data_IF_403506228496
#
_entry.id   IF_403506228496
#
_cell.length_a   1.000
_cell.length_b   1.000
_cell.length_c   1.000
_cell.angle_alpha   90.00
_cell.angle_beta   90.00
_cell.angle_gamma   90.00
#
_symmetry.space_group_name_H-M   'P 1'
#
loop_
_entity.id
_entity.type
_entity.pdbx_description
1 polymer ?
#
# COMPACT_ATOMS: atom_id res chain seq x y z
N UNK A 1 25.08 -21.16 32.80
CA UNK A 1 23.69 -22.03 32.68
C UNK A 1 23.36 -22.64 31.71
N UNK A 2 22.87 -24.04 32.58
CA UNK A 2 22.19 -25.10 30.91
C UNK A 2 20.69 -24.73 31.20
N UNK A 3 20.09 -24.61 30.25
CA UNK A 3 18.37 -24.53 29.48
C UNK A 3 18.06 -26.04 29.78
N UNK A 4 17.56 -26.62 30.19
CA UNK A 4 16.43 -27.35 30.03
C UNK A 4 15.40 -27.13 29.56
N UNK A 5 14.84 -28.06 28.12
CA UNK A 5 13.83 -28.22 27.28
C UNK A 5 13.03 -28.86 27.45
N UNK A 6 11.97 -29.02 27.60
CA UNK A 6 10.23 -29.86 27.55
C UNK A 6 9.98 -29.90 26.27
N UNK A 7 9.61 -31.11 25.62
CA UNK A 7 9.10 -31.67 24.56
C UNK A 7 7.62 -31.74 25.05
N UNK A 8 6.40 -31.31 24.64
CA UNK A 8 4.99 -32.03 24.77
C UNK A 8 4.64 -32.37 23.49
N UNK A 9 4.01 -33.55 23.52
CA UNK A 9 3.79 -34.30 22.86
C UNK A 9 2.03 -35.04 23.07
N UNK A 10 0.99 -34.27 22.26
CA UNK A 10 -0.61 -34.92 22.20
C UNK A 10 -0.78 -36.34 21.70
N UNK A 11 -1.04 -36.79 22.87
CA UNK A 11 -1.31 -38.47 21.97
C UNK A 11 -3.11 -38.92 22.62
N UNK A 12 -3.77 -39.39 21.54
CA UNK A 12 -5.12 -39.97 21.87
C UNK A 12 -5.22 -40.64 23.22
N UNK A 13 -6.33 -40.19 24.11
CA UNK A 13 -6.60 -40.90 25.19
C UNK A 13 -7.08 -42.26 25.15
N UNK A 14 -6.36 -43.19 26.11
CA UNK A 14 -7.38 -45.06 25.55
C UNK A 14 -8.18 -44.86 26.91
N UNK A 15 -9.14 -44.09 27.55
CA UNK A 15 -10.43 -44.36 28.21
C UNK A 15 -11.37 -44.56 26.89
N UNK A 16 -12.22 -45.26 27.27
CA UNK A 16 -13.22 -45.68 26.63
C UNK A 16 -14.11 -44.44 26.19
N UNK A 17 -14.40 -44.17 24.68
CA UNK A 17 -14.82 -43.10 24.41
C UNK A 17 -16.67 -42.86 24.69
N UNK A 18 -17.23 -41.76 24.97
CA UNK A 18 -18.78 -41.10 25.12
C UNK A 18 -18.77 -41.05 24.47
N UNK A 19 -20.55 -41.61 24.09
CA UNK A 19 -20.73 -41.92 22.74
C UNK A 19 -21.48 -40.48 22.27
N UNK A 20 -21.54 -39.35 22.86
CA UNK A 20 -21.64 -37.99 22.57
C UNK A 20 -21.49 -37.22 21.76
N UNK A 21 -19.65 -37.29 21.97
CA UNK A 21 -18.62 -36.88 21.46
C UNK A 21 -18.06 -36.90 19.94
N UNK A 22 -18.42 -35.79 19.66
CA UNK A 22 -17.74 -35.87 17.87
C UNK A 22 -16.07 -35.33 17.20
N UNK A 23 -15.25 -35.52 18.40
CA UNK A 23 -13.89 -34.73 18.58
C UNK A 23 -13.40 -35.51 19.51
N UNK A 24 -12.36 -36.54 19.35
CA UNK A 24 -11.48 -37.35 20.68
C UNK A 24 -10.77 -36.37 21.72
N UNK A 25 -10.62 -36.38 22.68
CA UNK A 25 -9.83 -36.24 24.06
C UNK A 25 -8.48 -35.97 23.84
N UNK A 26 -7.64 -35.61 23.66
CA UNK A 26 -5.99 -35.39 23.59
C UNK A 26 -5.52 -35.12 24.95
N UNK A 27 -4.64 -36.02 25.52
CA UNK A 27 -3.79 -35.46 26.70
C UNK A 27 -2.70 -35.38 26.34
N UNK A 28 -2.32 -34.24 27.27
CA UNK A 28 -0.56 -34.19 26.84
C UNK A 28 0.60 -34.57 28.03
N UNK A 29 1.08 -35.55 27.64
CA UNK A 29 2.47 -36.04 28.49
C UNK A 29 3.62 -35.50 28.20
N UNK A 30 4.16 -35.34 29.15
CA UNK A 30 5.29 -34.34 29.19
C UNK A 30 6.18 -35.14 29.85
N UNK A 31 7.49 -35.70 29.23
CA UNK A 31 8.65 -36.45 30.08
C UNK A 31 10.00 -35.87 29.53
N UNK A 32 10.76 -35.62 31.01
CA UNK A 32 12.26 -35.09 30.58
C UNK A 32 13.21 -35.73 30.31
N UNK A 33 14.50 -35.41 29.42
CA UNK A 33 15.32 -36.11 28.79
C UNK A 33 16.61 -36.01 29.12
N UNK A 34 17.88 -36.40 29.58
CA UNK A 34 19.02 -35.91 30.30
C UNK A 34 19.53 -35.69 28.95
N UNK A 35 20.91 -34.69 28.87
CA UNK A 35 21.95 -34.39 28.13
C UNK A 35 22.39 -35.56 27.31
N UNK A 36 23.36 -36.04 26.24
CA UNK A 36 23.92 -37.29 25.84
C UNK A 36 25.17 -36.63 26.17
N UNK A 37 26.08 -37.17 26.80
CA UNK A 37 27.80 -37.01 27.40
C UNK A 37 28.68 -37.58 26.33
N UNK A 38 29.46 -36.13 26.44
CA UNK A 38 31.37 -36.45 25.41
C UNK A 38 31.40 -36.30 24.19
N UNK A 39 32.27 -35.54 23.45
CA UNK A 39 33.41 -34.64 24.33
C UNK A 39 34.27 -33.59 23.46
N UNK A 40 34.57 -32.85 24.04
CA UNK A 40 34.95 -31.50 23.72
C UNK A 40 37.01 -31.60 23.68
N UNK A 41 37.44 -31.82 22.23
CA UNK A 41 39.01 -31.01 22.35
C UNK A 41 39.36 -30.80 20.81
N UNK A 42 39.38 -29.54 20.74
CA UNK A 42 40.02 -28.32 20.02
C UNK A 42 40.58 -28.52 18.68
N UNK A 43 40.69 -28.03 17.78
CA UNK A 43 41.94 -27.33 16.75
C UNK A 43 42.43 -28.22 15.43
N UNK A 44 42.63 -28.27 14.04
CA UNK A 44 43.79 -27.66 13.52
C UNK A 44 43.23 -27.38 12.10
N UNK A 45 43.48 -26.31 12.23
CA UNK A 45 43.82 -25.51 10.81
C UNK A 45 43.31 -26.32 9.57
N UNK A 46 42.86 -26.04 8.48
CA UNK A 46 43.11 -25.46 7.41
C UNK A 46 42.06 -25.83 6.02
N UNK A 47 42.11 -24.51 5.25
CA UNK A 47 41.43 -24.58 3.78
C UNK A 47 41.16 -23.26 3.59
N UNK A 48 41.70 -22.18 3.08
CA UNK A 48 42.37 -22.42 1.07
C UNK A 48 41.51 -20.96 0.75
N UNK A 49 41.92 -20.07 0.52
CA UNK A 49 41.51 -18.97 -0.47
C UNK A 49 41.28 -19.26 -2.04
N UNK A 50 40.20 -19.22 -2.74
CA UNK A 50 40.18 -19.14 -3.96
C UNK A 50 40.98 -18.52 -4.68
N UNK A 51 41.73 -18.80 -5.79
CA UNK A 51 42.60 -18.09 -6.29
C UNK A 51 41.82 -16.84 -7.50
N UNK A 52 42.86 -15.81 -7.39
CA UNK A 52 42.91 -14.81 -8.31
C UNK A 52 43.55 -15.12 -9.69
N UNK A 53 43.19 -14.50 -10.53
CA UNK A 53 43.95 -15.05 -12.03
C UNK A 53 43.60 -13.70 -12.94
N UNK A 54 44.27 -12.87 -13.15
CA UNK A 54 44.50 -11.77 -14.17
C UNK A 54 45.08 -12.27 -15.65
N UNK A 55 44.74 -12.07 -16.61
CA UNK A 55 45.47 -11.47 -17.30
C UNK A 55 44.41 -11.32 -19.32
N UNK A 56 45.03 -10.26 -19.75
CA UNK A 56 44.32 -9.78 -20.73
C UNK A 56 45.81 -9.89 -21.64
N UNK A 57 45.99 -10.04 -23.16
CA UNK A 57 45.58 -8.97 -23.88
C UNK A 57 44.89 -9.27 -25.38
N UNK A 58 44.62 -8.17 -25.82
CA UNK A 58 43.79 -8.12 -27.61
C UNK A 58 45.30 -8.09 -28.53
N UNK A 59 44.66 -8.11 -29.67
CA UNK A 59 43.98 -7.02 -30.26
C UNK A 59 43.14 -7.52 -31.57
N UNK A 60 42.45 -6.25 -31.77
CA UNK A 60 41.63 -6.43 -33.59
C UNK A 60 42.44 -6.38 -34.97
N UNK A 61 42.16 -6.61 -35.80
CA UNK A 61 41.32 -5.04 -36.35
C UNK A 61 40.37 -5.01 -37.40
N UNK A 62 39.21 -3.80 -37.31
CA UNK A 62 38.93 -3.41 -38.51
C UNK A 62 37.98 -3.60 -39.93
N UNK A 63 37.22 -2.86 -40.15
CA UNK A 63 36.43 -2.94 -41.34
C UNK A 63 35.97 -3.20 -42.03
N UNK A 64 34.61 -3.02 -42.98
CA UNK A 64 34.17 -1.69 -43.22
C UNK A 64 32.57 -2.21 -44.07
N UNK A 65 31.70 -1.27 -44.52
CA UNK A 65 30.92 -0.58 -45.93
C UNK A 65 29.82 -1.63 -46.13
N UNK A 66 29.25 -0.91 -46.44
CA UNK A 66 27.92 -0.55 -47.31
C UNK A 66 26.04 -0.75 -47.77
N UNK A 67 25.26 -0.36 -47.17
CA UNK A 67 24.48 -0.01 -48.53
C UNK A 67 24.19 -1.11 -49.28
N UNK A 68 22.88 -1.70 -49.47
CA UNK A 68 21.78 -1.55 -51.02
C UNK A 68 20.61 -1.39 -50.90
N UNK A 69 19.49 -0.33 -51.25
CA UNK A 69 18.59 -0.25 -51.75
C UNK A 69 17.81 -1.38 -52.86
N UNK A 70 16.72 -1.95 -52.91
CA UNK A 70 16.08 -1.67 -54.34
C UNK A 70 14.82 -2.03 -53.94
N UNK A 71 13.40 -1.74 -54.44
CA UNK A 71 12.71 -1.68 -55.28
C UNK A 71 11.60 -2.86 -54.81
N UNK A 72 10.47 -2.14 -54.83
CA UNK A 72 9.06 -3.07 -55.14
C UNK A 72 7.92 -2.20 -54.49
N UNK A 73 7.05 -0.66 -54.92
CA UNK A 73 6.66 -0.59 -56.10
C UNK A 73 5.14 -0.79 -55.39
N UNK A 74 4.32 -0.19 -56.38
CA UNK A 74 2.97 -0.08 -56.69
C UNK A 74 1.19 -0.19 -55.75
N UNK A 75 0.93 0.71 -55.29
CA UNK A 75 -0.17 1.73 -56.10
C UNK A 75 -1.67 1.21 -55.53
N UNK A 76 -2.40 2.52 -55.33
CA UNK A 76 -3.34 2.71 -55.27
C UNK A 76 -4.65 1.71 -55.38
N UNK A 77 -5.76 1.41 -54.76
CA UNK A 77 -7.06 2.15 -55.31
C UNK A 77 -8.17 2.08 -54.35
N UNK A 78 -9.03 3.55 -53.97
CA UNK A 78 -9.68 3.97 -53.29
C UNK A 78 -11.09 3.50 -53.83
N UNK A 79 -11.90 2.94 -52.50
CA UNK A 79 -13.25 2.49 -52.87
C UNK A 79 -13.92 2.69 -51.29
N UNK A 80 -14.52 3.94 -51.76
CA UNK A 80 -15.98 4.27 -50.72
C UNK A 80 -17.12 3.42 -50.60
N UNK A 81 -17.91 3.87 -49.65
CA UNK A 81 -19.49 3.49 -49.25
C UNK A 81 -19.54 1.98 -48.37
N UNK A 82 -21.02 1.83 -48.00
CA UNK A 82 -21.75 2.26 -46.63
C UNK A 82 -22.10 1.36 -46.16
N UNK A 83 -22.99 1.70 -45.32
CA UNK A 83 -24.32 0.78 -44.71
C UNK A 83 -24.38 -1.05 -44.95
N UNK A 84 -24.41 -1.69 -43.75
CA UNK A 84 -25.63 -2.09 -42.92
C UNK A 84 -25.85 -3.50 -42.11
N UNK A 85 -26.65 -2.91 -41.28
CA UNK A 85 -27.24 -4.12 -40.22
C UNK A 85 -27.77 -5.09 -41.01
N UNK A 86 -27.73 -6.18 -40.00
CA UNK A 86 -28.49 -6.87 -39.58
C UNK A 86 -27.91 -8.58 -39.07
N UNK A 87 -28.74 -8.73 -38.02
CA UNK A 87 -28.93 -10.12 -37.48
C UNK A 87 -28.19 -11.07 -36.79
N UNK A 88 -28.17 -11.25 -35.70
CA UNK A 88 -27.84 -12.43 -35.00
C UNK A 88 -28.75 -13.56 -35.77
N UNK A 89 -28.25 -15.28 -35.81
CA UNK A 89 -28.62 -16.46 -34.95
C UNK A 89 -27.78 -17.20 -34.18
N UNK A 90 -28.41 -17.66 -33.41
CA UNK A 90 -28.86 -18.44 -32.94
C UNK A 90 -28.07 -19.61 -32.40
N UNK A 91 -28.04 -20.27 -30.83
CA UNK A 91 -27.11 -21.12 -30.09
C UNK A 91 -27.13 -22.13 -30.94
N UNK A 92 -26.37 -23.17 -31.20
CA UNK A 92 -26.73 -24.57 -31.04
C UNK A 92 -25.87 -25.13 -29.32
N UNK A 93 -25.70 -26.50 -29.21
CA UNK A 93 -25.66 -27.60 -28.34
C UNK A 93 -24.52 -27.83 -28.29
N UNK A 94 -24.24 -28.13 -26.43
CA UNK A 94 -23.47 -28.83 -25.63
C UNK A 94 -22.90 -29.55 -26.11
N UNK A 95 -21.71 -30.28 -26.45
CA UNK A 95 -20.59 -31.26 -26.17
C UNK A 95 -20.14 -31.36 -25.05
N UNK A 96 -20.06 -32.57 -24.16
CA UNK A 96 -19.43 -32.85 -22.96
C UNK A 96 -18.16 -32.98 -23.61
N UNK A 97 -16.93 -32.91 -22.81
CA UNK A 97 -15.57 -33.51 -22.51
C UNK A 97 -15.36 -32.76 -21.49
N UNK A 98 -14.30 -33.96 -20.56
CA UNK A 98 -14.04 -34.08 -19.56
C UNK A 98 -12.60 -33.42 -18.99
N UNK A 99 -12.02 -32.52 -18.41
CA UNK A 99 -10.48 -32.70 -17.91
C UNK A 99 -10.79 -32.13 -16.39
N UNK A 100 -10.19 -32.97 -15.76
CA UNK A 100 -9.97 -32.86 -14.50
C UNK A 100 -8.66 -31.72 -14.21
N UNK A 101 -9.32 -30.94 -13.00
CA UNK A 101 -8.51 -29.80 -11.94
C UNK A 101 -8.35 -29.77 -10.84
N UNK A 102 -8.23 -30.46 -9.95
CA UNK A 102 -8.27 -30.31 -8.64
C UNK A 102 -8.69 -28.86 -8.17
N UNK A 103 -9.76 -27.81 -7.86
CA UNK A 103 -10.13 -27.04 -6.95
C UNK A 103 -10.94 -27.88 -5.30
N UNK A 104 -10.02 -27.41 -4.67
CA UNK A 104 -10.03 -27.25 -3.44
C UNK A 104 -12.05 -26.24 -3.42
N UNK A 105 -13.27 -27.05 -3.04
CA UNK A 105 -14.21 -26.30 -2.74
C UNK A 105 -14.19 -25.09 -1.48
N UNK A 106 -14.77 -23.86 -1.89
CA UNK A 106 -14.96 -23.18 -0.54
C UNK A 106 -15.64 -23.23 0.57
N UNK A 107 -15.74 -23.67 1.54
CA UNK A 107 -16.22 -23.69 2.48
C UNK A 107 -17.38 -23.14 2.96
N UNK A 108 -18.43 -23.39 2.65
CA UNK A 108 -19.93 -22.82 3.12
C UNK A 108 -20.10 -23.01 4.58
N UNK A 109 -20.04 -22.17 5.32
CA UNK A 109 -20.74 -22.51 6.81
C UNK A 109 -22.54 -22.63 6.33
N UNK A 110 -22.98 -23.30 7.25
CA UNK A 110 -24.01 -22.93 7.63
C UNK A 110 -24.74 -21.95 8.39
N UNK A 111 -25.69 -20.97 7.33
CA UNK A 111 -25.98 -19.59 8.42
C UNK A 111 -26.83 -19.99 9.31
N UNK A 112 -27.39 -21.45 9.71
CA UNK A 112 -28.68 -22.14 10.68
C UNK A 112 -28.32 -22.42 12.48
N UNK A 113 -26.94 -21.75 12.75
CA UNK A 113 -26.81 -21.91 13.56
C UNK A 113 -26.83 -20.68 14.43
N UNK A 114 -27.94 -19.67 14.33
CA UNK A 114 -28.09 -18.17 14.89
C UNK A 114 -29.62 -18.36 15.62
N UNK A 115 -29.86 -19.08 16.54
CA UNK A 115 -30.56 -19.11 17.41
C UNK A 115 -29.91 -20.70 18.45
N UNK A 116 -29.68 -20.05 19.51
CA UNK A 116 -30.41 -20.68 20.94
C UNK A 116 -29.49 -19.37 21.65
N UNK A 117 -30.44 -19.25 22.87
CA UNK A 117 -29.92 -18.53 23.89
C UNK A 117 -28.73 -18.79 25.10
N UNK A 118 -28.51 -17.23 25.06
CA UNK A 118 -27.27 -17.70 26.48
C UNK A 118 -27.69 -18.42 27.81
N UNK A 119 -27.23 -19.16 28.13
CA UNK A 119 -27.32 -20.09 29.34
C UNK A 119 -25.28 -19.99 29.55
N UNK A 120 -25.15 -19.12 30.75
CA UNK A 120 -23.59 -18.50 31.12
C UNK A 120 -23.90 -19.58 32.61
N UNK A 121 -23.33 -20.96 32.73
CA UNK A 121 -23.22 -21.64 33.56
C UNK A 121 -21.61 -20.79 34.30
N UNK A 122 -21.51 -20.25 34.95
CA UNK A 122 -20.58 -19.94 35.50
C UNK A 122 -19.63 -21.11 36.44
N UNK A 123 -18.43 -21.23 36.37
CA UNK A 123 -17.04 -21.81 36.86
C UNK A 123 -16.42 -21.61 36.87
N UNK A 124 -15.80 -21.12 37.95
CA UNK A 124 -14.38 -20.22 38.55
C UNK A 124 -13.29 -20.31 38.15
N UNK A 125 -12.46 -18.88 37.80
CA UNK A 125 -11.31 -19.17 38.24
C UNK A 125 -10.04 -18.66 37.15
N UNK A 126 -10.96 -17.79 35.99
CA UNK A 126 -10.22 -16.83 35.45
C UNK A 126 -10.93 -15.21 35.11
N UNK A 127 -10.38 -14.00 35.60
CA UNK A 127 -11.07 -13.33 35.09
C UNK A 127 -11.42 -13.30 33.57
N UNK A 128 -12.74 -13.05 32.90
CA UNK A 128 -12.92 -13.43 31.71
C UNK A 128 -12.58 -12.26 30.76
N UNK A 129 -12.02 -11.22 30.92
CA UNK A 129 -10.48 -10.13 30.05
C UNK A 129 -9.23 -10.76 30.50
N UNK A 130 -8.81 -11.44 31.18
CA UNK A 130 -7.49 -11.95 30.99
C UNK A 130 -7.13 -13.05 29.77
N UNK A 131 -8.06 -13.91 29.65
CA UNK A 131 -7.91 -14.49 28.56
C UNK A 131 -7.96 -14.47 27.46
N UNK A 132 -8.51 -13.42 27.19
CA UNK A 132 -8.85 -12.20 25.71
C UNK A 132 -7.07 -11.94 25.48
N UNK A 133 -6.82 -11.00 26.38
CA UNK A 133 -5.74 -10.40 26.01
C UNK A 133 -4.71 -11.04 26.19
N UNK A 134 -4.72 -12.13 26.43
CA UNK A 134 -3.44 -13.58 25.95
C UNK A 134 -3.52 -13.98 25.17
N UNK A 135 -4.78 -14.26 24.44
CA UNK A 135 -4.91 -14.85 23.47
C UNK A 135 -4.69 -13.38 21.83
N UNK A 136 -5.33 -12.39 22.08
CA UNK A 136 -5.04 -11.32 21.36
C UNK A 136 -3.91 -10.89 21.24
N UNK A 137 -2.60 -10.87 22.58
CA UNK A 137 -0.93 -11.07 22.05
C UNK A 137 -0.82 -11.86 21.54
N UNK A 138 -1.39 -13.73 21.49
CA UNK A 138 -0.61 -13.99 20.67
C UNK A 138 -0.81 -13.83 19.44
N UNK A 139 -2.04 -13.66 19.06
CA UNK A 139 -3.00 -13.59 17.82
C UNK A 139 -1.71 -12.10 17.03
N UNK A 140 -1.28 -11.59 17.41
CA UNK A 140 -0.49 -10.55 16.91
C UNK A 140 0.48 -10.49 16.43
N UNK A 141 0.95 -12.37 16.36
CA UNK A 141 1.85 -12.62 16.03
C UNK A 141 1.86 -13.58 14.42
N UNK A 142 0.38 -13.94 14.28
CA UNK A 142 -0.48 -14.19 13.32
C UNK A 142 -0.38 -13.27 12.00
N UNK A 143 -0.05 -13.66 10.62
CA UNK A 143 -0.16 -13.17 9.71
C UNK A 143 -2.03 -13.05 9.41
N UNK A 144 -2.21 -11.98 8.50
CA UNK A 144 -4.10 -12.05 8.33
C UNK A 144 -4.64 -12.97 7.54
N UNK A 145 -3.93 -13.79 7.00
CA UNK A 145 -4.38 -15.11 6.33
C UNK A 145 -4.71 -15.97 8.13
N UNK A 146 -3.91 -16.27 8.40
CA UNK A 146 -4.14 -16.94 9.73
C UNK A 146 -4.85 -16.87 10.38
N UNK A 147 -5.05 -15.14 10.80
CA UNK A 147 -5.84 -14.62 11.41
C UNK A 147 -7.79 -15.05 11.21
N UNK A 148 -7.48 -14.98 9.83
CA UNK A 148 -9.28 -15.09 9.16
C UNK A 148 -9.22 -17.03 9.29
N UNK A 149 -8.34 -17.77 9.06
CA UNK A 149 -7.94 -19.08 9.79
C UNK A 149 -8.50 -19.51 11.00
N UNK A 150 -7.93 -18.46 12.05
CA UNK A 150 -8.75 -18.72 13.59
C UNK A 150 -10.01 -18.53 13.88
N UNK A 151 -10.62 -17.64 12.84
CA UNK A 151 -11.95 -16.98 13.06
C UNK A 151 -12.87 -18.54 12.70
N UNK A 152 -12.18 -19.42 12.47
CA UNK A 152 -13.10 -20.73 12.15
C UNK A 152 -12.67 -21.69 13.07
N UNK A 153 -12.32 -21.35 14.26
CA UNK A 153 -11.96 -22.34 15.11
C UNK A 153 -13.40 -22.71 16.39
N UNK A 154 -13.17 -21.26 16.58
CA UNK A 154 -14.47 -21.68 18.18
C UNK A 154 -15.24 -20.17 17.87
N UNK A 155 -16.45 -19.55 18.46
CA UNK A 155 -17.08 -18.13 18.96
C UNK A 155 -16.00 -17.31 19.61
N UNK A 156 -15.40 -17.37 20.04
CA UNK A 156 -14.33 -16.89 21.01
C UNK A 156 -13.34 -16.04 20.15
N UNK A 157 -12.91 -16.81 19.69
CA UNK A 157 -11.52 -16.97 18.65
C UNK A 157 -11.83 -15.90 17.48
N UNK A 158 -13.51 -16.20 17.11
CA UNK A 158 -14.06 -15.09 15.69
C UNK A 158 -13.82 -14.26 16.17
N UNK A 159 -14.13 -13.68 17.53
CA UNK A 159 -14.58 -12.46 18.57
C UNK A 159 -13.31 -11.72 18.48
N UNK A 160 -12.72 -12.72 19.09
CA UNK A 160 -11.21 -11.80 19.57
C UNK A 160 -9.65 -12.11 18.70
N UNK A 161 -9.92 -12.69 17.32
CA UNK A 161 -9.36 -12.64 16.04
C UNK A 161 -9.90 -11.15 14.90
N UNK A 162 -11.48 -10.16 15.52
CA UNK A 162 -11.58 -9.42 14.78
C UNK A 162 -11.38 -8.10 15.92
N UNK A 163 -10.16 -8.13 16.84
CA UNK A 163 -9.70 -7.18 17.90
C UNK A 163 -9.08 -6.00 16.73
N UNK A 164 -9.50 -4.93 16.79
CA UNK A 164 -8.98 -4.00 15.80
C UNK A 164 -7.22 -3.50 15.61
N UNK A 165 -7.14 -4.03 17.16
CA UNK A 165 -5.73 -3.87 17.24
C UNK A 165 -4.68 -5.00 15.87
N UNK A 166 -5.57 -5.63 15.72
CA UNK A 166 -4.98 -6.80 14.70
C UNK A 166 -4.79 -6.49 13.61
N UNK A 167 -5.47 -5.27 13.43
CA UNK A 167 -6.32 -5.13 11.84
C UNK A 167 -6.04 -3.28 11.57
N UNK A 168 -5.31 -2.65 12.43
CA UNK A 168 -4.62 -1.65 12.22
C UNK A 168 -4.52 -1.24 10.71
N UNK A 169 -3.87 -1.75 10.10
CA UNK A 169 -3.75 -1.58 8.61
C UNK A 169 -4.61 -2.85 7.83
N UNK A 170 -5.29 -2.42 6.57
CA UNK A 170 -5.71 -3.27 5.31
C UNK A 170 -5.02 -2.98 4.22
N UNK A 171 -5.16 -3.84 3.62
CA UNK A 171 -4.43 -3.85 2.18
C UNK A 171 -5.27 -4.67 1.50
N UNK A 172 -6.27 -4.13 0.33
CA UNK A 172 -6.89 -5.15 -1.14
C UNK A 172 -6.26 -4.57 -2.29
N UNK A 173 -4.92 -3.94 -2.83
CA UNK A 173 -4.69 -4.02 -3.77
C UNK A 173 -4.94 -5.25 -5.01
N UNK A 174 -4.76 -6.28 -4.29
CA UNK A 174 -5.24 -7.46 -5.40
C UNK A 174 -6.55 -8.10 -5.65
N UNK A 175 -7.16 -7.33 -4.87
CA UNK A 175 -8.69 -7.69 -5.19
C UNK A 175 -9.29 -6.61 -5.88
N UNK A 176 -9.14 -7.06 -7.70
CA UNK A 176 -9.90 -6.29 -8.90
C UNK A 176 -11.44 -5.61 -8.51
N UNK A 177 -12.46 -6.53 -7.62
CA UNK A 177 -13.65 -6.34 -6.82
C UNK A 177 -13.71 -6.65 -5.60
N UNK A 178 -14.46 -5.31 -4.71
CA UNK A 178 -14.57 -5.42 -3.63
C UNK A 178 -16.00 -6.08 -3.06
N UNK A 179 -16.03 -7.29 -2.56
CA UNK A 179 -17.56 -7.78 -2.17
C UNK A 179 -18.22 -7.37 -1.22
N UNK A 180 -19.50 -7.24 -0.77
CA UNK A 180 -20.32 -6.74 0.09
C UNK A 180 -19.98 -7.22 1.33
N UNK A 181 -19.32 -8.83 1.52
CA UNK A 181 -19.07 -8.84 2.56
C UNK A 181 -17.16 -8.69 3.22
N UNK A 182 -16.81 -8.68 2.36
CA UNK A 182 -15.48 -7.56 3.03
C UNK A 182 -15.80 -6.64 3.16
N UNK A 183 -16.64 -5.51 2.64
CA UNK A 183 -17.08 -4.51 3.04
C UNK A 183 -17.34 -4.45 4.36
N UNK A 184 -18.23 -5.34 4.52
CA UNK A 184 -18.56 -5.76 6.22
C UNK A 184 -17.46 -6.22 7.10
N UNK A 185 -17.04 -6.72 6.78
CA UNK A 185 -15.44 -7.19 7.03
C UNK A 185 -14.52 -6.29 7.89
N UNK A 186 -14.36 -4.78 6.72
CA UNK A 186 -13.23 -3.80 6.76
C UNK A 186 -14.20 -3.33 8.39
N UNK A 187 -15.59 -3.12 7.99
CA UNK A 187 -16.31 -1.80 9.08
C UNK A 187 -15.98 -2.86 10.24
N UNK A 188 -16.21 -4.02 10.76
CA UNK A 188 -15.93 -4.85 11.96
C UNK A 188 -14.80 -4.71 12.51
N UNK A 189 -13.31 -4.12 11.40
CA UNK A 189 -12.41 -4.27 12.04
C UNK A 189 -11.83 -2.88 12.28
N UNK A 190 -12.64 -1.81 12.16
CA UNK A 190 -11.95 -0.60 11.84
C UNK A 190 -10.50 -0.28 11.83
N UNK A 191 -10.01 -0.53 10.65
CA UNK A 191 -8.73 -0.48 10.20
C UNK A 191 -8.55 1.90 10.60
N UNK A 192 -7.33 2.01 10.57
CA UNK A 192 -6.90 3.11 10.78
C UNK A 192 -6.22 3.31 9.61
N UNK A 193 -5.81 2.72 8.54
CA UNK A 193 -5.45 2.35 7.43
C UNK A 193 -5.77 1.52 6.13
N UNK A 194 -6.13 2.07 4.97
CA UNK A 194 -7.34 1.29 4.71
C UNK A 194 -6.36 1.80 2.96
N UNK A 195 -5.98 0.63 2.60
CA UNK A 195 -5.34 0.46 1.31
C UNK A 195 -6.30 -0.08 -0.05
N UNK A 196 -6.72 0.55 -1.14
CA UNK A 196 -7.83 0.24 -1.74
C UNK A 196 -6.95 0.76 -3.24
N UNK A 197 -5.82 1.01 -3.36
CA UNK A 197 -5.06 1.01 -4.35
C UNK A 197 -5.53 0.40 -5.63
N UNK A 198 -5.65 0.57 -7.35
CA UNK A 198 -5.67 -0.54 -7.96
C UNK A 198 -7.35 -1.17 -8.07
N UNK A 199 -8.23 -1.24 -7.12
CA UNK A 199 -9.59 -1.83 -7.12
C UNK A 199 -10.23 -1.04 -7.52
N UNK A 200 -11.13 -2.04 -8.42
CA UNK A 200 -12.78 -0.97 -9.09
C UNK A 200 -13.21 -1.05 -7.79
N UNK A 201 -13.45 -0.02 -7.03
CA UNK A 201 -14.66 0.44 -5.64
C UNK A 201 -15.39 1.20 -6.67
N UNK A 202 -16.51 1.27 -6.51
CA UNK A 202 -17.54 2.41 -6.84
C UNK A 202 -18.16 3.55 -5.58
N UNK A 203 -18.44 4.67 -6.01
CA UNK A 203 -18.43 6.02 -5.35
C UNK A 203 -19.88 5.57 -4.10
N UNK A 204 -20.60 4.51 -4.23
CA UNK A 204 -21.41 4.00 -3.13
C UNK A 204 -20.90 3.41 -2.59
N UNK A 205 -20.06 2.35 -2.54
CA UNK A 205 -18.89 1.14 -1.41
C UNK A 205 -18.06 2.06 -0.89
N UNK A 206 -17.54 3.59 -1.58
CA UNK A 206 -16.34 3.98 -0.88
C UNK A 206 -17.28 5.20 -0.11
N UNK A 207 -18.47 5.82 -0.12
CA UNK A 207 -18.96 6.19 0.35
C UNK A 207 -20.05 5.46 1.83
N UNK A 208 -20.16 4.05 1.28
CA UNK A 208 -19.90 3.29 2.82
C UNK A 208 -19.29 3.08 3.69
N UNK A 209 -18.21 3.12 3.28
CA UNK A 209 -17.07 2.63 3.92
C UNK A 209 -16.37 3.97 4.89
N UNK A 210 -16.36 5.14 4.33
CA UNK A 210 -15.82 6.34 4.62
C UNK A 210 -16.75 6.97 6.05
N UNK A 211 -18.40 6.92 5.72
CA UNK A 211 -19.34 6.72 6.66
C UNK A 211 -19.06 6.33 8.05
N UNK A 212 -18.89 4.89 8.05
CA UNK A 212 -18.94 3.78 8.98
C UNK A 212 -17.41 3.29 9.37
N UNK A 213 -16.12 4.50 8.80
CA UNK A 213 -14.65 4.71 9.33
C UNK A 213 -14.57 5.64 9.98
N UNK A 214 -14.67 5.98 11.33
CA UNK A 214 -14.44 6.88 11.95
C UNK A 214 -13.02 7.32 12.16
N UNK A 215 -12.38 6.01 12.55
CA UNK A 215 -11.26 6.04 13.03
C UNK A 215 -10.21 6.05 12.09
N UNK A 216 -10.56 6.03 10.51
CA UNK A 216 -9.60 5.92 9.52
C UNK A 216 -8.84 7.06 9.08
N UNK A 217 -7.62 7.41 9.45
CA UNK A 217 -6.53 8.60 9.22
C UNK A 217 -5.71 8.32 7.94
N UNK A 218 -5.49 7.21 7.00
CA UNK A 218 -4.68 6.88 5.77
C UNK A 218 -5.53 5.87 4.66
N UNK A 219 -5.78 6.52 3.73
CA UNK A 219 -6.44 6.47 2.71
C UNK A 219 -5.69 6.11 0.95
N UNK A 220 -5.56 5.29 1.37
CA UNK A 220 -4.55 4.91 -0.27
C UNK A 220 -5.92 4.37 -1.68
N UNK A 221 -5.59 5.29 -3.23
CA UNK A 221 -6.72 5.27 -3.51
C UNK A 221 -6.03 5.28 -5.01
N UNK A 222 -5.15 4.69 -5.40
CA UNK A 222 -4.03 4.91 -6.23
C UNK A 222 -4.20 4.31 -7.24
N UNK A 223 -4.20 4.87 -8.71
CA UNK A 223 -5.32 3.80 -10.10
C UNK A 223 -6.27 4.37 -9.90
N UNK A 224 -7.44 4.56 -8.96
CA UNK A 224 -8.77 4.50 -9.13
C UNK A 224 -9.43 5.40 -9.75
N UNK A 225 -10.61 5.71 -10.32
CA UNK A 225 -11.33 6.30 -11.00
C UNK A 225 -12.00 7.84 -10.14
N UNK A 226 -12.02 9.30 -10.72
CA UNK A 226 -12.34 10.10 -9.59
C UNK A 226 -13.94 9.88 -9.68
N UNK A 227 -14.70 8.90 -10.27
CA UNK A 227 -16.11 8.70 -10.26
C UNK A 227 -16.28 8.20 -8.59
N UNK A 228 -15.82 7.71 -8.35
CA UNK A 228 -15.20 6.83 -7.30
C UNK A 228 -14.54 7.52 -5.96
N UNK A 229 -13.61 7.84 -5.79
CA UNK A 229 -12.79 9.33 -5.36
C UNK A 229 -13.55 10.47 -4.89
N UNK A 230 -14.75 11.05 -5.48
CA UNK A 230 -15.59 11.77 -5.50
C UNK A 230 -16.71 11.72 -4.01
N UNK A 231 -16.65 10.14 -3.49
CA UNK A 231 -17.30 9.98 -2.73
C UNK A 231 -16.69 10.68 -1.45
N UNK A 232 -15.37 11.33 -1.46
CA UNK A 232 -14.81 11.86 -0.35
C UNK A 232 -15.04 13.63 -0.26
N UNK A 233 -15.68 14.04 -0.77
CA UNK A 233 -15.98 15.72 -1.00
C UNK A 233 -17.47 15.55 -0.23
N UNK A 234 -17.86 14.24 0.23
CA UNK A 234 -19.13 14.33 1.48
C UNK A 234 -18.82 15.18 2.70
N UNK A 235 -19.41 15.75 3.54
CA UNK A 235 -19.46 16.21 5.03
C UNK A 235 -18.93 15.23 5.57
N UNK A 236 -19.29 14.02 5.01
CA UNK A 236 -19.11 12.53 6.32
C UNK A 236 -17.44 11.97 6.40
N UNK A 237 -16.58 12.64 5.44
CA UNK A 237 -15.47 11.92 5.20
C UNK A 237 -14.58 12.22 6.66
N UNK A 238 -13.92 11.11 7.25
CA UNK A 238 -13.41 11.27 8.15
C UNK A 238 -12.31 12.07 7.63
N UNK A 239 -11.33 12.66 9.32
CA UNK A 239 -9.98 13.88 9.02
C UNK A 239 -9.40 13.19 8.71
N UNK A 240 -8.44 12.71 7.46
CA UNK A 240 -7.95 11.96 7.04
C UNK A 240 -6.07 12.74 7.28
N UNK A 241 -5.39 12.04 7.41
CA UNK A 241 -4.02 12.73 7.63
C UNK A 241 -3.37 12.26 6.55
N UNK A 242 -3.04 11.20 6.20
CA UNK A 242 -2.87 10.44 4.50
C UNK A 242 -3.13 10.61 3.34
N UNK A 243 -3.55 10.87 2.28
CA UNK A 243 -4.56 10.95 1.10
C UNK A 243 -3.11 10.36 0.44
N UNK A 244 -3.84 9.25 -0.64
CA UNK A 244 -2.95 8.92 -1.58
C UNK A 244 -3.82 9.04 -3.31
N UNK A 245 -3.52 9.44 -4.13
CA UNK A 245 -4.17 9.51 -5.56
C UNK A 245 -3.56 9.31 -6.27
N UNK A 246 -2.20 8.81 -6.62
CA UNK A 246 -1.02 9.17 -7.26
C UNK A 246 -2.12 8.01 -8.59
N UNK A 247 -1.38 8.78 -9.79
CA UNK A 247 -2.13 7.73 -11.03
C UNK A 247 -3.61 7.39 -10.91
N UNK A 248 -4.20 8.30 -10.05
CA UNK A 248 -5.70 8.68 -10.35
C UNK A 248 -6.46 8.85 -11.77
N UNK A 249 -7.26 7.97 -12.45
CA UNK A 249 -7.56 8.37 -13.37
C UNK A 249 -8.90 9.69 -13.26
N UNK A 250 -8.98 10.27 -14.24
CA UNK A 250 -10.12 11.74 -14.36
C UNK A 250 -9.68 12.77 -13.01
N UNK A 251 -8.61 12.70 -12.72
CA UNK A 251 -8.10 13.45 -11.44
C UNK A 251 -7.70 14.63 -11.80
N UNK A 252 -8.30 16.06 -12.00
CA UNK A 252 -7.30 17.17 -12.24
C UNK A 252 -7.81 18.24 -11.55
N UNK A 253 -7.31 19.65 -11.74
CA UNK A 253 -7.37 20.83 -10.76
C UNK A 253 -8.27 21.09 -10.25
N UNK A 254 -9.88 20.77 -11.02
CA UNK A 254 -10.71 21.03 -10.72
C UNK A 254 -11.91 19.93 -9.89
N UNK A 255 -11.37 18.88 -9.79
CA UNK A 255 -11.95 18.07 -9.12
C UNK A 255 -10.94 17.85 -7.54
N UNK A 256 -9.72 18.03 -7.81
CA UNK A 256 -9.09 18.32 -6.47
C UNK A 256 -9.64 19.90 -5.87
N UNK A 257 -10.18 20.54 -6.47
CA UNK A 257 -11.09 21.77 -5.46
C UNK A 257 -12.33 21.03 -5.26
N UNK A 258 -13.13 20.38 -5.88
CA UNK A 258 -14.07 20.07 -5.60
C UNK A 258 -14.21 19.10 -4.26
N UNK A 259 -13.35 18.55 -4.21
CA UNK A 259 -12.74 17.54 -2.86
C UNK A 259 -12.40 18.51 -1.60
N UNK A 260 -11.72 19.50 -1.86
CA UNK A 260 -11.42 20.64 -1.11
C UNK A 260 -12.28 21.83 -0.41
N UNK A 261 -12.87 22.01 -1.74
CA UNK A 261 -14.05 23.20 -1.42
C UNK A 261 -15.24 22.85 -2.13
N UNK A 262 -16.36 21.71 -1.49
CA UNK A 262 -17.17 20.84 -1.79
C UNK A 262 -18.26 22.43 -1.30
N UNK A 263 -19.17 22.35 -2.74
CA UNK A 263 -20.51 23.53 -2.27
C UNK A 263 -21.39 23.33 -1.30
N UNK A 264 -21.42 24.07 -0.85
CA UNK A 264 -22.63 24.08 0.96
C UNK A 264 -21.51 24.20 1.67
N UNK A 265 -21.01 23.84 1.97
CA UNK A 265 -19.33 23.67 3.02
C UNK A 265 -18.63 25.26 3.32
N UNK A 266 -18.92 25.84 4.48
CA UNK A 266 -18.40 26.89 5.38
C UNK A 266 -16.72 27.21 5.41
N UNK A 267 -16.52 26.72 4.32
CA UNK A 267 -15.05 27.18 4.07
C UNK A 267 -13.89 26.19 4.60
N UNK A 268 -14.72 25.27 5.49
CA UNK A 268 -13.63 24.14 6.22
C UNK A 268 -13.38 22.53 5.31
N UNK A 269 -12.28 23.13 4.92
CA UNK A 269 -11.83 21.43 4.61
C UNK A 269 -11.88 20.25 5.47
N UNK A 270 -12.21 19.23 4.95
CA UNK A 270 -12.54 17.75 5.63
C UNK A 270 -10.46 17.77 5.69
N UNK A 271 -10.07 17.95 4.72
CA UNK A 271 -8.58 17.72 4.82
C UNK A 271 -7.52 18.31 5.77
N UNK A 272 -8.19 19.01 6.54
CA UNK A 272 -7.72 19.98 7.26
C UNK A 272 -6.18 19.37 8.21
N UNK A 273 -6.21 18.40 8.03
CA UNK A 273 -4.99 17.60 9.41
C UNK A 273 -4.24 17.15 8.44
N UNK A 274 -4.56 16.91 7.38
CA UNK A 274 -3.69 16.24 5.86
C UNK A 274 -2.20 16.69 6.67
N UNK A 275 -1.29 15.42 6.55
CA UNK A 275 -0.06 15.38 6.60
C UNK A 275 0.75 15.07 6.03
N UNK A 276 0.30 13.63 4.38
CA UNK A 276 0.92 13.43 4.14
C UNK A 276 -0.16 13.31 2.49
N UNK A 277 -0.07 14.06 1.63
CA UNK A 277 -0.54 14.13 0.52
C UNK A 277 0.27 13.64 -1.17
N UNK A 278 -0.27 12.79 -1.52
CA UNK A 278 0.11 12.00 -2.71
C UNK A 278 -0.22 12.26 -3.99
N UNK A 279 -0.01 12.81 -5.14
CA UNK A 279 -0.64 13.23 -6.23
C UNK A 279 0.09 12.77 -7.53
N UNK A 280 1.57 11.80 -7.63
CA UNK A 280 1.82 11.51 -8.29
C UNK A 280 0.82 11.06 -9.77
N UNK A 281 1.66 11.22 -10.61
CA UNK A 281 0.92 11.22 -12.36
C UNK A 281 -0.38 11.68 -12.33
N UNK A 282 -0.68 12.98 -11.88
CA UNK A 282 -2.04 13.70 -12.35
C UNK A 282 -1.57 14.87 -12.72
N UNK A 283 -2.50 15.30 -13.84
CA UNK A 283 -2.58 16.44 -14.78
C UNK A 283 -3.22 17.61 -13.72
N UNK A 284 -2.33 18.05 -12.96
CA UNK A 284 -2.41 19.03 -12.00
C UNK A 284 -1.28 20.29 -12.38
N UNK A 285 -1.81 21.78 -12.10
CA UNK A 285 -1.17 22.78 -12.21
C UNK A 285 -0.95 23.57 -11.17
N UNK A 286 -0.70 24.85 -10.60
CA UNK A 286 -0.35 25.68 -10.01
C UNK A 286 -1.51 26.03 -9.14
N UNK A 287 -2.53 26.01 -9.66
CA UNK A 287 -3.80 25.96 -8.93
C UNK A 287 -4.36 24.95 -7.65
N UNK A 288 -3.84 23.69 -8.40
CA UNK A 288 -4.08 22.87 -6.83
C UNK A 288 -3.06 23.22 -6.18
N UNK A 289 -1.79 23.45 -6.02
CA UNK A 289 -0.97 24.39 -5.24
C UNK A 289 -1.49 25.52 -4.18
N UNK A 290 -2.34 26.36 -4.84
CA UNK A 290 -3.12 27.14 -4.16
C UNK A 290 -3.93 26.72 -3.00
N UNK A 291 -4.33 25.91 -3.38
CA UNK A 291 -6.00 25.14 -2.14
C UNK A 291 -5.04 24.15 -1.92
N UNK A 292 -3.65 23.81 -2.13
CA UNK A 292 -2.98 22.90 -0.73
C UNK A 292 -2.56 24.07 0.12
N UNK A 293 -2.04 25.14 -0.25
CA UNK A 293 -1.75 25.81 0.73
C UNK A 293 -2.63 26.76 1.25
N UNK A 294 -3.90 26.83 1.12
CA UNK A 294 -4.74 27.63 2.02
C UNK A 294 -5.48 26.33 2.94
N UNK A 295 -5.65 25.07 2.48
CA UNK A 295 -6.81 23.99 3.00
C UNK A 295 -5.45 22.77 3.62
N UNK A 296 -4.31 22.74 3.71
CA UNK A 296 -3.79 21.98 4.22
C UNK A 296 -2.54 22.35 5.36
N UNK A 297 -2.72 23.23 6.60
CA UNK A 297 -1.46 23.83 6.86
C UNK A 297 -0.37 23.24 7.70
N UNK A 298 -1.03 21.39 7.75
CA UNK A 298 -0.13 20.35 8.57
C UNK A 298 0.83 19.57 7.69
N UNK A 299 0.66 20.06 6.50
CA UNK A 299 1.27 18.98 5.54
C UNK A 299 2.85 19.24 5.64
N UNK A 300 3.33 17.83 5.85
CA UNK A 300 4.51 17.59 6.17
C UNK A 300 5.35 17.05 4.68
N UNK A 301 4.41 16.10 4.12
CA UNK A 301 4.74 15.46 2.90
C UNK A 301 4.28 15.35 1.46
N UNK A 302 4.55 15.87 0.45
CA UNK A 302 4.11 16.30 -0.84
C UNK A 302 4.31 15.41 -1.33
N UNK A 303 3.50 14.70 -2.29
CA UNK A 303 4.31 13.74 -3.90
C UNK A 303 3.41 14.53 -4.48
N UNK A 304 4.56 14.65 -5.76
CA UNK A 304 4.35 15.98 -6.77
C UNK A 304 4.60 14.76 -8.12
N UNK A 305 5.40 13.86 -7.97
CA UNK A 305 6.25 13.54 -9.23
C UNK A 305 5.36 13.06 -10.26
N UNK A 306 6.02 13.03 -11.28
CA UNK A 306 5.52 12.92 -13.07
C UNK A 306 3.75 14.30 -12.85
N UNK A 307 4.16 15.14 -12.66
CA UNK A 307 3.04 16.00 -12.72
C UNK A 307 3.83 17.13 -13.91
N UNK A 308 3.39 16.75 -15.04
CA UNK A 308 3.95 17.89 -16.32
C UNK A 308 3.40 19.27 -16.08
N UNK A 309 2.04 19.50 -15.62
CA UNK A 309 1.95 20.86 -15.54
C UNK A 309 2.48 21.76 -13.99
N UNK A 310 3.21 21.07 -13.70
CA UNK A 310 4.07 22.18 -12.54
C UNK A 310 5.02 22.53 -13.06
N UNK A 311 5.84 24.26 -12.95
CA UNK A 311 6.72 24.74 -13.26
C UNK A 311 7.17 25.25 -11.78
N UNK A 312 8.27 26.04 -12.13
CA UNK A 312 9.18 26.51 -11.17
C UNK A 312 8.45 27.84 -10.33
N UNK A 313 7.30 28.37 -11.14
CA UNK A 313 6.43 29.05 -10.19
C UNK A 313 5.28 28.19 -9.35
N UNK A 314 5.27 27.11 -9.77
CA UNK A 314 4.57 26.07 -8.57
C UNK A 314 5.30 25.66 -7.37
N UNK A 315 6.53 25.73 -7.25
CA UNK A 315 7.15 26.24 -6.57
C UNK A 315 7.78 27.48 -5.52
N UNK A 316 7.53 28.23 -6.35
CA UNK A 316 7.78 29.51 -6.02
C UNK A 316 6.10 29.84 -4.99
N UNK A 317 4.99 29.56 -5.45
CA UNK A 317 4.28 29.70 -4.59
C UNK A 317 4.12 28.75 -3.08
N UNK A 318 4.32 27.05 -3.47
CA UNK A 318 4.58 26.81 -2.33
C UNK A 318 5.72 27.23 -0.95
N UNK A 319 6.97 28.13 -1.48
CA UNK A 319 7.93 28.41 -0.48
C UNK A 319 7.51 30.44 -0.60
N UNK A 320 6.24 30.85 -0.73
CA UNK A 320 6.23 32.22 -1.02
C UNK A 320 6.24 32.57 1.05
N UNK A 321 6.66 33.58 1.34
CA UNK A 321 5.79 34.42 2.15
C UNK A 321 4.72 33.95 2.66
N UNK A 322 4.37 33.41 3.97
CA UNK A 322 3.11 33.34 4.00
C UNK A 322 2.16 32.20 3.90
N UNK A 323 2.77 31.26 2.75
CA UNK A 323 2.38 29.85 2.55
C UNK A 323 2.38 29.05 3.68
N UNK A 324 1.70 28.39 4.15
CA UNK A 324 1.70 27.36 5.02
C UNK A 324 2.57 26.32 5.37
N UNK A 325 2.98 25.77 3.95
CA UNK A 325 3.45 24.51 3.51
C UNK A 325 5.50 25.28 3.62
N UNK A 326 5.42 26.10 3.69
CA UNK A 326 6.97 26.62 3.69
C UNK A 326 7.70 26.56 5.00
N UNK A 327 7.30 26.43 6.52
CA UNK A 327 7.86 25.76 7.11
C UNK A 327 7.55 24.33 7.85
N UNK A 328 6.31 23.30 7.11
CA UNK A 328 5.79 21.94 7.43
C UNK A 328 6.78 21.52 6.58
N UNK A 329 6.74 21.55 5.71
CA UNK A 329 7.23 20.78 4.79
C UNK A 329 8.38 20.03 5.13
N UNK A 330 8.63 18.49 5.37
CA UNK A 330 9.25 18.09 5.16
C UNK A 330 10.29 17.26 4.50
N UNK A 331 9.30 16.35 3.55
CA UNK A 331 9.32 15.81 2.58
C UNK A 331 8.55 16.27 1.21
N UNK A 332 9.45 16.35 -0.24
CA UNK A 332 8.86 16.92 -1.19
C UNK A 332 9.44 16.51 -1.86
N UNK A 333 8.49 15.14 -3.27
CA UNK A 333 8.75 14.54 -4.29
C UNK A 333 8.00 15.10 -5.74
N UNK A 334 9.37 16.00 -6.71
CA UNK A 334 9.01 16.37 -7.14
C UNK A 334 9.59 15.63 -8.88
N UNK A 335 9.96 14.04 -8.37
CA UNK A 335 10.30 13.82 -10.04
C UNK A 335 10.02 13.17 -10.97
N UNK A 336 10.68 13.11 -11.85
CA UNK A 336 9.56 13.20 -13.37
C UNK A 336 8.42 14.56 -13.83
N UNK A 337 9.26 15.79 -13.18
CA UNK A 337 8.55 16.82 -13.42
C UNK A 337 9.41 17.29 -14.91
N UNK A 338 8.49 17.64 -15.92
CA UNK A 338 9.47 17.76 -17.06
C UNK A 338 9.65 19.11 -16.96
N UNK A 339 8.93 20.11 -16.25
CA UNK A 339 9.31 21.35 -16.78
C UNK A 339 9.51 22.88 -15.83
N UNK A 340 10.45 21.53 -14.62
CA UNK A 340 10.85 22.47 -13.68
C UNK A 340 12.25 22.32 -14.06
N UNK A 341 12.93 23.63 -13.98
CA UNK A 341 14.27 23.70 -13.97
C UNK A 341 15.18 24.18 -12.78
N UNK A 342 16.48 24.24 -12.71
CA UNK A 342 17.65 24.81 -11.95
C UNK A 342 16.75 26.13 -11.22
N UNK A 343 16.08 26.84 -11.43
CA UNK A 343 15.60 27.97 -11.05
C UNK A 343 14.42 27.93 -9.98
N UNK A 344 13.86 26.49 -9.95
CA UNK A 344 13.22 25.97 -8.69
C UNK A 344 14.32 25.86 -7.33
N UNK A 345 15.10 25.00 -7.78
CA UNK A 345 15.68 25.50 -6.59
C UNK A 345 16.33 26.59 -5.42
N UNK A 346 15.83 27.46 -5.98
CA UNK A 346 15.98 28.92 -5.76
C UNK A 346 15.28 29.56 -4.73
N UNK A 347 13.78 28.61 -5.04
CA UNK A 347 12.39 28.80 -4.12
C UNK A 347 13.14 27.63 -3.06
N UNK A 348 13.25 26.49 -3.57
CA UNK A 348 13.48 25.66 -2.27
C UNK A 348 14.05 25.36 -0.94
N UNK A 349 14.96 26.67 -1.12
CA UNK A 349 15.80 27.38 -0.21
C UNK A 349 15.44 27.75 0.70
N UNK A 350 13.99 28.11 0.88
CA UNK A 350 13.25 28.75 1.55
C UNK A 350 12.65 27.90 2.58
N UNK A 351 12.41 26.54 2.49
CA UNK A 351 11.86 25.93 2.84
C UNK A 351 12.69 25.24 4.42
N UNK A 352 12.50 25.75 5.39
CA UNK A 352 13.37 25.24 6.48
C UNK A 352 13.49 23.52 7.26
N UNK A 353 11.88 23.20 6.82
CA UNK A 353 12.30 21.93 7.86
C UNK A 353 11.87 20.98 6.34
N UNK A 354 12.84 21.01 5.45
CA UNK A 354 13.33 20.05 4.42
C UNK A 354 14.22 18.95 4.48
N UNK A 355 13.74 18.20 4.94
CA UNK A 355 14.83 16.76 5.02
C UNK A 355 14.53 15.89 3.87
N UNK A 356 14.06 15.84 2.98
CA UNK A 356 13.84 15.01 2.02
C UNK A 356 13.62 15.44 0.39
N UNK A 357 14.19 15.71 -0.17
CA UNK A 357 14.08 16.51 -1.79
C UNK A 357 14.38 15.56 -2.62
N UNK A 358 12.87 15.04 -3.73
CA UNK A 358 13.50 14.06 -4.48
C UNK A 358 13.20 14.44 -6.37
N UNK A 359 14.41 15.04 -7.09
CA UNK A 359 14.30 15.54 -8.21
C UNK A 359 14.71 14.84 -9.43
N UNK A 360 14.73 13.67 -8.85
CA UNK A 360 14.90 12.36 -10.25
C UNK A 360 14.30 12.74 -11.35
N UNK A 361 14.83 12.07 -12.26
CA UNK A 361 14.10 12.25 -13.81
C UNK A 361 13.53 14.12 -14.03
N UNK A 362 13.63 14.86 -13.39
CA UNK A 362 13.97 16.39 -13.90
C UNK A 362 14.74 16.78 -14.78
N UNK A 363 14.75 16.61 -16.38
CA UNK A 363 15.26 16.86 -17.43
C UNK A 363 16.03 18.18 -17.11
N UNK A 364 15.26 19.17 -16.83
CA UNK A 364 15.57 20.40 -16.21
C UNK A 364 16.35 21.36 -15.73
N UNK A 365 16.57 19.78 -14.83
CA UNK A 365 17.22 20.84 -13.50
C UNK A 365 18.58 19.92 -13.45
N UNK A 366 19.68 20.29 -13.26
CA UNK A 366 20.95 19.50 -13.27
C UNK A 366 21.46 19.24 -12.04
N UNK A 367 22.53 17.89 -12.30
CA UNK A 367 23.11 17.61 -10.81
C UNK A 367 23.95 19.00 -10.12
N UNK A 368 24.70 19.99 -10.96
CA UNK A 368 25.42 20.59 -10.87
C UNK A 368 24.63 21.35 -9.90
N UNK A 369 23.40 22.01 -9.91
CA UNK A 369 22.71 22.78 -9.22
C UNK A 369 22.32 22.27 -8.21
N UNK A 370 21.95 20.88 -7.78
CA UNK A 370 21.59 20.21 -6.46
C UNK A 370 22.88 20.29 -5.60
N UNK A 371 24.26 20.41 -6.35
CA UNK A 371 25.10 20.43 -5.74
C UNK A 371 25.44 21.74 -4.96
N UNK A 372 25.25 22.60 -6.17
CA UNK A 372 25.50 24.46 -5.80
C UNK A 372 24.32 24.63 -4.66
N UNK A 373 22.89 24.01 -4.27
CA UNK A 373 22.16 24.16 -3.73
C UNK A 373 22.50 23.28 -2.22
N UNK A 374 23.08 22.42 -2.10
CA UNK A 374 23.42 21.34 -1.13
C UNK A 374 24.16 22.36 -0.13
N UNK A 375 25.57 22.59 -1.52
CA UNK A 375 26.89 23.72 -0.55
C UNK A 375 26.28 24.90 -0.21
N UNK A 376 25.54 25.64 -0.80
CA UNK A 376 24.99 26.92 -0.20
C UNK A 376 23.77 26.54 0.85
N UNK A 377 23.09 25.49 1.55
CA UNK A 377 22.55 25.08 2.81
C UNK A 377 23.51 24.63 3.50
N UNK A 378 24.29 24.40 3.50
CA UNK A 378 25.41 23.88 4.63
C UNK A 378 26.14 24.34 5.55
N UNK A 379 25.86 25.67 5.87
CA UNK A 379 25.92 26.50 6.83
C UNK A 379 24.45 25.92 7.88
N UNK A 380 23.68 25.39 7.35
CA UNK A 380 22.37 25.79 8.11
C UNK A 380 22.05 23.99 8.71
N UNK A 381 22.18 23.12 7.73
CA UNK A 381 21.47 21.52 8.11
C UNK A 381 23.11 20.96 6.70
N UNK A 382 23.41 19.56 7.12
CA UNK A 382 24.15 18.59 6.18
C UNK A 382 23.38 18.15 5.35
N UNK A 383 23.39 18.07 4.01
CA UNK A 383 22.72 17.49 3.18
C UNK A 383 23.83 16.56 2.49
N UNK A 384 22.80 15.25 2.23
CA UNK A 384 23.62 14.29 0.78
C UNK A 384 23.14 14.22 -0.59
N UNK A 385 24.04 14.32 -1.55
CA UNK A 385 23.30 13.57 -3.06
C UNK A 385 23.40 12.16 -3.45
N UNK A 386 22.23 11.87 -3.37
CA UNK A 386 22.16 10.32 -3.74
C UNK A 386 21.73 9.94 -4.96
N UNK A 387 21.52 8.96 -5.90
CA UNK A 387 20.67 8.93 -7.02
C UNK A 387 20.68 10.14 -8.18
N UNK A 388 22.12 10.40 -8.32
CA UNK A 388 21.66 11.57 -9.16
C UNK A 388 21.15 12.64 -8.76
N UNK A 389 19.95 13.07 -8.31
CA UNK A 389 19.03 14.01 -7.81
C UNK A 389 18.14 14.57 -6.88
N UNK A 390 18.30 12.78 -5.82
CA UNK A 390 18.04 12.82 -4.65
C UNK A 390 18.62 13.49 -3.87
N UNK A 391 18.01 14.08 -2.38
CA UNK A 391 19.04 15.32 -1.54
C UNK A 391 17.84 14.70 -0.36
N UNK A 392 19.06 14.48 0.78
CA UNK A 392 18.89 13.80 1.90
C UNK A 392 19.46 14.84 3.00
N UNK A 393 18.44 15.06 4.06
CA UNK A 393 19.20 15.43 5.24
C UNK A 393 19.80 14.39 5.92
N UNK A 394 21.03 14.82 6.61
CA UNK A 394 21.75 13.52 7.81
C UNK A 394 22.10 14.12 8.66
N UNK A 395 21.76 15.24 8.80
CA UNK A 395 21.65 15.79 10.71
C UNK A 395 20.71 16.71 10.66
#
# INVERSE_FOLDING_TARGET
MKGSYLTVTLQPSRAKHDPGAIVPKLEAAVTPCPAPPGLIYTQRKNLARPPLRNHIPDPAPSSSDRHTHIQGSNTHTRGSHQDERRTRPGRPERTNNGASSSRVPPLRLPLSALQDGEREVANGGSEPGCEREVWVSVFRYLTRAELCVCMAVCKNWYKWSLDKRLWMRINLTVSKAISPQALSGIIKRQPVALDLSWTSISKKQLTWLVNRLPGLKDLMLSGCSWSSISALSSTSCPLLRTLDLRWADGVKDGQIRDLLNPPGCDNRSQLRNMQSFRLAGLEISDSTLRLVIRHMPLLTRLDLSHCGGLTDQSINLLTAVGSSTRNTLTELNLGGCSKLTDACLRYLRRLSCLSLLDLRECKGVSRKACEAFISELSVNALYCLSEDKLIQRIS
#
